data_IF_651498213544
#
_entry.id   IF_651498213544
#
_cell.length_a   1.000
_cell.length_b   1.000
_cell.length_c   1.000
_cell.angle_alpha   90.00
_cell.angle_beta   90.00
_cell.angle_gamma   90.00
#
_symmetry.space_group_name_H-M   'P 1'
#
loop_
_entity.id
_entity.type
_entity.pdbx_description
1 polymer ?
#
# COMPACT_ATOMS: atom_id res chain seq x y z
N UNK A 1 -5.35 -23.46 17.25
CA UNK A 1 -4.56 -22.81 17.99
C UNK A 1 -4.94 -22.95 19.20
N UNK A 2 -4.27 -22.75 20.63
CA UNK A 2 -4.15 -23.15 21.81
C UNK A 2 -3.94 -22.09 22.79
N UNK A 3 -4.83 -21.85 23.49
CA UNK A 3 -5.53 -20.90 24.70
C UNK A 3 -5.59 -21.67 26.27
N UNK A 4 -4.77 -20.86 26.95
CA UNK A 4 -5.22 -21.47 28.26
C UNK A 4 -5.23 -20.43 29.31
N UNK A 5 -6.14 -20.83 30.46
CA UNK A 5 -5.87 -19.97 31.33
C UNK A 5 -6.09 -21.00 32.98
N UNK A 6 -5.17 -20.42 34.17
CA UNK A 6 -5.20 -21.31 34.64
C UNK A 6 -4.89 -20.10 36.43
N UNK A 7 -5.70 -20.67 37.61
CA UNK A 7 -5.56 -19.96 38.15
C UNK A 7 -4.31 -20.19 39.34
N UNK A 8 -3.73 -19.71 39.44
CA UNK A 8 -2.35 -19.90 40.11
C UNK A 8 -3.07 -19.73 41.96
N UNK A 9 -3.55 -18.63 42.11
CA UNK A 9 -4.19 -18.84 43.67
C UNK A 9 -5.58 -17.72 44.12
N UNK A 10 -6.34 -17.74 44.95
CA UNK A 10 -7.68 -17.58 44.80
C UNK A 10 -7.76 -15.83 44.04
N UNK A 11 -6.37 -14.72 44.16
CA UNK A 11 -6.33 -13.65 43.48
C UNK A 11 -5.73 -13.99 41.99
N UNK A 12 -4.64 -14.44 42.00
CA UNK A 12 -4.01 -14.58 40.81
C UNK A 12 -4.62 -15.71 40.00
N UNK A 13 -4.48 -15.33 38.33
CA UNK A 13 -4.59 -16.11 37.24
C UNK A 13 -3.57 -15.82 36.16
N UNK A 14 -3.13 -16.79 35.45
CA UNK A 14 -2.55 -16.66 33.84
C UNK A 14 -3.19 -17.20 33.06
N UNK A 15 -2.87 -16.20 32.20
CA UNK A 15 -3.52 -16.51 30.78
C UNK A 15 -2.57 -16.77 29.44
N UNK A 16 -2.79 -17.30 28.45
CA UNK A 16 -1.70 -16.89 27.44
C UNK A 16 -2.22 -17.67 26.13
N UNK A 17 -1.79 -17.56 25.46
CA UNK A 17 -2.17 -18.34 23.58
C UNK A 17 -1.35 -18.46 22.50
N UNK A 18 -1.42 -19.39 21.92
CA UNK A 18 -0.75 -18.99 20.70
C UNK A 18 -1.64 -19.66 19.59
N UNK A 19 -1.67 -18.68 18.44
CA UNK A 19 -2.52 -18.65 17.37
C UNK A 19 -1.95 -18.60 15.96
N UNK A 20 -2.13 -19.25 14.84
CA UNK A 20 -1.70 -18.85 13.60
C UNK A 20 -3.20 -18.08 13.00
N UNK A 21 -2.88 -17.16 12.43
CA UNK A 21 -3.77 -16.03 11.58
C UNK A 21 -2.89 -16.09 10.52
N UNK A 22 -4.44 -16.23 9.34
CA UNK A 22 -4.25 -16.31 7.97
C UNK A 22 -4.92 -14.98 7.63
N UNK A 23 -4.02 -14.55 6.47
CA UNK A 23 -5.11 -13.28 5.46
C UNK A 23 -4.92 -13.74 3.86
N UNK A 24 -5.62 -14.18 3.11
CA UNK A 24 -5.93 -14.63 1.57
C UNK A 24 -5.41 -13.18 1.31
N UNK A 25 -4.57 -12.80 0.09
CA UNK A 25 -4.80 -11.89 -0.94
C UNK A 25 -6.16 -11.05 -1.69
N UNK A 26 -6.48 -9.93 -1.43
CA UNK A 26 -7.60 -9.59 -1.85
C UNK A 26 -7.94 -9.98 -3.56
N UNK A 27 -8.71 -9.73 -4.36
CA UNK A 27 -8.91 -9.91 -5.59
C UNK A 27 -7.99 -9.02 -6.86
N UNK A 28 -8.12 -7.71 -6.01
CA UNK A 28 -7.34 -6.79 -6.46
C UNK A 28 -5.54 -7.12 -6.61
N UNK A 29 -4.98 -7.74 -5.39
CA UNK A 29 -3.72 -8.01 -5.18
C UNK A 29 -3.36 -9.36 -6.27
N UNK A 30 -4.16 -10.37 -6.72
CA UNK A 30 -4.19 -11.41 -7.28
C UNK A 30 -4.32 -11.80 -8.46
N UNK A 31 -5.51 -11.04 -9.38
CA UNK A 31 -5.74 -10.44 -10.25
C UNK A 31 -4.28 -9.76 -11.61
N UNK A 32 -3.59 -10.59 -12.08
CA UNK A 32 -2.81 -10.44 -13.27
C UNK A 32 -3.06 -8.66 -13.94
N UNK A 33 -4.43 -8.61 -14.39
CA UNK A 33 -4.94 -8.16 -15.45
C UNK A 33 -5.51 -6.94 -14.63
N UNK A 34 -5.17 -6.99 -13.21
CA UNK A 34 -5.20 -5.42 -11.87
C UNK A 34 -4.20 -4.85 -12.51
N UNK A 35 -4.77 -3.27 -12.57
CA UNK A 35 -3.61 -2.29 -12.92
C UNK A 35 -3.86 -0.96 -11.40
N UNK A 36 -3.21 -0.91 -10.41
CA UNK A 36 -3.22 0.36 -9.72
C UNK A 36 -2.42 1.40 -10.40
N UNK A 37 -3.30 2.49 -10.34
CA UNK A 37 -1.82 3.66 -10.66
C UNK A 37 -1.97 4.83 -9.22
N UNK A 38 -0.98 4.65 -8.80
CA UNK A 38 -0.47 5.82 -7.79
C UNK A 38 0.52 7.07 -8.00
N UNK A 39 0.30 8.21 -7.40
CA UNK A 39 1.20 8.64 -7.23
C UNK A 39 1.50 9.61 -6.49
N UNK A 40 3.02 10.08 -5.79
CA UNK A 40 3.55 10.53 -5.38
C UNK A 40 4.02 9.47 -4.18
N UNK A 41 3.69 10.05 -3.07
CA UNK A 41 4.51 9.18 -2.04
C UNK A 41 3.78 7.42 -1.90
N UNK A 42 3.00 7.27 -2.99
CA UNK A 42 2.26 5.94 -3.13
C UNK A 42 3.02 5.11 -3.89
N UNK A 43 4.12 5.56 -4.41
CA UNK A 43 5.29 5.26 -5.30
C UNK A 43 6.91 5.06 -4.53
N UNK A 44 7.50 3.75 -4.67
CA UNK A 44 8.32 3.35 -4.04
C UNK A 44 9.65 3.63 -4.13
N UNK A 45 10.56 4.42 -3.54
CA UNK A 45 11.83 4.89 -4.02
C UNK A 45 12.74 3.95 -3.99
N UNK A 46 13.59 3.67 -5.43
CA UNK A 46 14.34 2.79 -6.31
C UNK A 46 15.35 3.59 -7.15
N UNK A 47 16.14 2.51 -8.00
CA UNK A 47 16.92 2.80 -8.65
C UNK A 47 16.35 3.76 -9.65
N UNK A 48 14.88 3.72 -10.11
CA UNK A 48 14.29 4.30 -11.49
C UNK A 48 13.35 4.59 -10.85
N UNK A 49 13.08 5.07 -9.63
CA UNK A 49 12.09 5.97 -9.20
C UNK A 49 12.63 6.44 -7.89
N UNK A 50 13.70 7.66 -8.32
CA UNK A 50 13.67 8.46 -7.46
C UNK A 50 14.12 10.53 -6.95
N UNK A 51 14.51 10.85 -6.61
CA UNK A 51 13.93 12.23 -6.17
C UNK A 51 14.87 13.19 -7.27
N UNK A 52 15.83 12.14 -7.48
CA UNK A 52 17.01 12.86 -8.40
C UNK A 52 16.62 12.23 -9.87
N UNK A 53 15.49 11.76 -10.74
CA UNK A 53 15.46 11.61 -12.08
C UNK A 53 15.22 12.87 -12.82
N UNK A 54 16.55 13.65 -13.95
CA UNK A 54 16.67 14.58 -13.84
C UNK A 54 15.18 14.68 -15.46
N UNK A 55 14.54 14.01 -15.19
CA UNK A 55 13.40 14.04 -16.27
C UNK A 55 12.13 14.44 -15.65
N UNK A 56 12.18 14.33 -14.22
CA UNK A 56 10.49 14.52 -13.61
C UNK A 56 10.62 15.79 -13.24
N UNK A 57 11.42 16.75 -13.05
CA UNK A 57 11.24 18.28 -12.72
C UNK A 57 11.20 19.18 -13.24
N UNK A 58 11.76 19.05 -14.51
CA UNK A 58 11.97 19.78 -15.88
C UNK A 58 10.70 19.94 -17.30
N UNK A 59 10.14 20.79 -16.69
CA UNK A 59 8.98 21.43 -18.08
C UNK A 59 10.08 21.94 -19.35
N UNK A 60 9.60 21.33 -20.50
CA UNK A 60 10.40 21.79 -21.57
C UNK A 60 9.71 22.68 -22.17
N UNK A 61 8.63 22.63 -21.60
CA UNK A 61 7.27 24.21 -22.70
C UNK A 61 6.01 23.61 -21.94
N UNK A 62 4.89 25.06 -22.59
CA UNK A 62 3.77 24.44 -21.94
C UNK A 62 2.89 24.93 -23.44
N UNK A 63 1.66 23.94 -23.42
CA UNK A 63 -0.10 24.33 -24.02
C UNK A 63 -0.65 24.75 -24.18
N UNK A 64 -1.53 25.62 -24.73
CA UNK A 64 -3.08 25.67 -24.19
C UNK A 64 -3.91 24.63 -24.89
N UNK A 65 -4.33 23.99 -23.79
CA UNK A 65 -5.79 23.03 -24.67
C UNK A 65 -6.91 23.86 -24.23
N UNK A 66 -8.13 23.16 -24.48
CA UNK A 66 -9.81 23.38 -24.82
C UNK A 66 -10.39 22.38 -24.60
N UNK A 67 -11.06 22.19 -23.29
CA UNK A 67 -12.17 21.48 -22.53
C UNK A 67 -12.85 21.16 -23.83
N UNK A 68 -13.70 20.30 -23.59
CA UNK A 68 -15.07 19.45 -23.99
C UNK A 68 -16.31 20.47 -24.29
N UNK A 69 -16.07 21.93 -23.08
CA UNK A 69 -16.78 22.98 -22.74
C UNK A 69 -16.38 24.26 -23.42
N UNK A 70 -15.51 24.18 -24.16
CA UNK A 70 -14.67 25.28 -24.87
C UNK A 70 -13.83 25.78 -23.93
N UNK A 71 -13.64 25.47 -22.60
CA UNK A 71 -12.88 26.55 -21.73
C UNK A 71 -11.10 26.36 -21.68
N UNK A 72 -10.41 27.61 -21.99
CA UNK A 72 -8.77 27.23 -22.38
C UNK A 72 -8.22 26.37 -20.66
N UNK A 73 -7.12 25.57 -21.13
CA UNK A 73 -6.09 25.71 -19.51
C UNK A 73 -4.91 25.50 -20.41
N UNK A 74 -3.99 25.69 -19.71
CA UNK A 74 -2.48 25.75 -19.75
C UNK A 74 -1.90 24.16 -19.27
N UNK A 75 -1.22 23.28 -20.31
CA UNK A 75 -0.35 22.01 -19.49
C UNK A 75 1.09 22.40 -20.01
N UNK A 76 1.64 22.31 -18.80
CA UNK A 76 2.80 22.02 -19.17
C UNK A 76 3.76 20.80 -19.76
N UNK A 77 4.26 20.35 -20.52
CA UNK A 77 4.90 19.39 -21.53
C UNK A 77 6.31 19.23 -21.14
N UNK A 78 6.95 18.08 -21.88
CA UNK A 78 8.12 17.44 -21.36
C UNK A 78 8.28 16.48 -22.62
N UNK A 79 9.04 17.38 -23.16
CA UNK A 79 10.06 16.57 -24.60
C UNK A 79 10.74 15.50 -24.60
N UNK A 80 11.37 15.26 -23.29
CA UNK A 80 12.14 14.50 -23.27
C UNK A 80 11.14 12.70 -23.17
N UNK A 81 11.85 11.93 -23.68
CA UNK A 81 11.10 10.36 -24.12
C UNK A 81 11.10 9.81 -23.26
N UNK A 82 11.93 10.15 -21.58
CA UNK A 82 11.74 9.55 -20.26
C UNK A 82 11.05 10.21 -19.16
N UNK A 83 10.18 11.09 -20.11
CA UNK A 83 9.60 11.86 -18.70
C UNK A 83 8.80 12.91 -18.87
N UNK A 84 7.27 12.18 -18.21
CA UNK A 84 6.21 13.41 -17.44
C UNK A 84 5.70 12.53 -16.57
N UNK A 85 5.89 13.15 -15.49
CA UNK A 85 4.91 13.42 -14.15
C UNK A 85 4.93 13.69 -13.29
N UNK A 86 4.35 14.86 -12.50
CA UNK A 86 4.15 16.11 -11.63
C UNK A 86 4.08 15.26 -9.92
N UNK A 87 3.66 13.84 -10.31
CA UNK A 87 4.21 13.48 -9.45
C UNK A 87 4.24 11.74 -9.90
N UNK A 88 5.49 11.47 -9.42
CA UNK A 88 6.36 10.07 -9.73
C UNK A 88 4.70 9.26 -9.61
N UNK A 89 4.41 8.91 -10.94
CA UNK A 89 3.18 7.78 -11.25
C UNK A 89 3.97 6.99 -11.00
N UNK A 90 3.35 5.83 -10.72
CA UNK A 90 3.87 3.78 -10.48
C UNK A 90 2.63 3.10 -10.89
N UNK A 91 2.32 2.13 -11.47
CA UNK A 91 1.65 1.03 -11.96
C UNK A 91 2.11 0.11 -10.20
N UNK A 92 0.89 -0.80 -9.96
CA UNK A 92 1.14 -1.53 -9.20
C UNK A 92 -0.06 -2.72 -9.81
N UNK A 93 0.91 -3.68 -10.02
CA UNK A 93 0.19 -4.61 -10.35
C UNK A 93 -0.22 -5.89 -10.16
N UNK A 94 -1.64 -6.85 -10.35
CA UNK A 94 -1.59 -8.08 -9.37
C UNK A 94 -0.77 -9.05 -9.92
N UNK A 95 -0.66 -10.34 -8.60
CA UNK A 95 0.81 -11.28 -9.03
C UNK A 95 -0.72 -12.52 -8.39
N UNK A 96 -0.54 -13.29 -9.30
CA UNK A 96 -1.39 -14.42 -9.04
C UNK A 96 -1.03 -15.63 -8.58
N UNK A 97 0.87 -15.82 -8.57
CA UNK A 97 1.67 -16.19 -7.24
C UNK A 97 1.60 -15.78 -5.58
N UNK A 98 0.95 -14.73 -5.68
CA UNK A 98 0.91 -14.11 -4.36
C UNK A 98 0.96 -15.27 -3.04
N UNK A 99 1.79 -15.31 -2.24
CA UNK A 99 1.31 -16.45 -0.83
C UNK A 99 0.33 -15.70 0.33
N UNK A 100 -0.47 -16.27 0.94
CA UNK A 100 -0.77 -15.59 2.00
C UNK A 100 -0.20 -15.26 2.72
N UNK A 101 -0.73 -14.00 3.68
CA UNK A 101 -0.10 -13.22 4.53
C UNK A 101 -0.56 -14.20 5.83
N UNK A 102 0.81 -14.70 6.61
CA UNK A 102 0.40 -15.15 7.70
C UNK A 102 1.04 -14.66 9.33
N UNK A 103 0.59 -15.29 9.97
CA UNK A 103 1.25 -14.85 11.76
C UNK A 103 1.40 -15.62 12.39
N UNK A 104 1.90 -16.08 13.44
CA UNK A 104 2.34 -17.04 14.93
C UNK A 104 1.79 -15.59 15.76
N UNK A 105 0.80 -15.39 16.35
CA UNK A 105 0.49 -14.52 17.02
C UNK A 105 0.54 -15.68 18.78
N UNK A 106 1.41 -14.57 19.39
CA UNK A 106 1.55 -15.32 21.05
C UNK A 106 1.69 -14.16 22.18
N UNK A 107 0.98 -14.92 22.92
CA UNK A 107 -0.08 -13.78 24.35
C UNK A 107 1.04 -14.37 25.53
N UNK A 108 0.82 -14.28 26.68
CA UNK A 108 1.28 -14.08 27.68
C UNK A 108 0.83 -12.79 28.97
N UNK A 109 -0.14 -13.25 29.97
CA UNK A 109 -0.66 -12.53 31.03
C UNK A 109 -0.68 -12.62 32.11
N UNK A 110 -0.98 -12.07 32.86
CA UNK A 110 -1.22 -12.16 34.32
C UNK A 110 -2.33 -11.11 34.68
N UNK A 111 -3.11 -11.56 35.54
CA UNK A 111 -4.00 -10.75 35.95
C UNK A 111 -4.65 -10.84 37.17
N UNK A 112 -4.73 -10.18 38.26
CA UNK A 112 -4.62 -9.67 40.05
C UNK A 112 -6.27 -9.61 40.57
N UNK A 113 -6.78 -9.92 41.20
CA UNK A 113 -8.27 -9.18 41.17
C UNK A 113 -8.54 -9.79 42.96
N UNK A 114 -9.04 -8.55 43.77
CA UNK A 114 -8.96 -8.60 44.99
C UNK A 114 -10.14 -7.25 45.39
N UNK A 115 -10.97 -7.78 46.56
CA UNK A 115 -11.99 -6.93 46.81
C UNK A 115 -12.75 -6.04 45.74
N UNK A 116 -12.98 -6.27 44.62
CA UNK A 116 -13.78 -5.99 43.63
C UNK A 116 -12.32 -5.09 42.65
N UNK A 117 -11.29 -4.97 42.70
CA UNK A 117 -10.14 -4.14 42.14
C UNK A 117 -9.51 -5.05 41.35
N UNK A 118 -9.02 -5.04 39.80
CA UNK A 118 -8.44 -5.92 38.93
C UNK A 118 -7.21 -4.94 38.46
N UNK A 119 -6.23 -5.47 38.36
CA UNK A 119 -5.09 -5.32 37.63
C UNK A 119 -4.90 -6.17 36.56
N UNK A 120 -4.04 -6.14 35.18
CA UNK A 120 -3.81 -7.11 34.73
C UNK A 120 -2.83 -6.67 33.45
N UNK A 121 -1.58 -7.24 33.33
CA UNK A 121 -0.57 -6.67 32.53
C UNK A 121 -0.53 -8.43 31.51
N UNK A 122 -0.55 -7.76 30.56
CA UNK A 122 -0.34 -9.06 29.18
C UNK A 122 1.20 -8.41 28.42
N UNK A 123 1.72 -9.40 27.58
CA UNK A 123 2.96 -9.34 26.37
C UNK A 123 2.18 -9.70 25.65
N UNK A 124 2.52 -9.11 23.99
CA UNK A 124 2.31 -10.07 23.03
C UNK A 124 3.38 -9.75 22.01
N UNK A 125 3.35 -10.84 21.00
CA UNK A 125 4.28 -10.89 20.21
C UNK A 125 3.75 -11.75 18.99
N UNK A 126 4.09 -10.68 17.71
CA UNK A 126 3.50 -11.56 16.17
C UNK A 126 4.45 -11.49 15.29
N UNK A 127 4.89 -13.16 14.97
CA UNK A 127 5.70 -13.40 13.91
C UNK A 127 4.96 -13.18 12.74
N UNK A 128 4.71 -12.08 12.39
CA UNK A 128 4.23 -11.94 10.73
C UNK A 128 5.39 -12.05 9.30
N UNK A 129 4.52 -13.11 8.44
CA UNK A 129 5.40 -13.01 7.56
C UNK A 129 4.42 -13.08 6.17
N UNK A 130 5.11 -13.03 5.18
CA UNK A 130 4.40 -12.68 3.54
C UNK A 130 3.55 -11.31 3.66
N UNK A 131 4.18 -10.53 4.16
CA UNK A 131 3.17 -9.22 4.14
C UNK A 131 2.66 -8.56 2.65
N UNK A 132 2.05 -8.77 2.38
CA UNK A 132 1.72 -7.94 0.71
C UNK A 132 2.13 -6.91 0.96
N UNK A 133 3.41 -6.18 0.39
CA UNK A 133 3.41 -4.52 0.37
C UNK A 133 3.52 -4.47 -1.30
N UNK A 134 3.35 -3.32 -2.17
CA UNK A 134 3.48 -2.33 -2.81
C UNK A 134 5.22 -2.35 -2.99
N UNK A 135 6.23 -2.52 -2.54
CA UNK A 135 7.59 -2.82 -2.57
C UNK A 135 8.11 -3.81 -3.60
N UNK A 136 7.23 -4.16 -4.77
CA UNK A 136 7.67 -5.32 -5.37
C UNK A 136 9.25 -4.94 -6.19
N UNK A 137 9.25 -6.39 -7.44
CA UNK A 137 10.31 -5.63 -8.25
C UNK A 137 9.36 -4.58 -9.42
N UNK A 138 11.07 -4.14 -10.24
CA UNK A 138 10.59 -3.42 -10.99
C UNK A 138 10.62 -4.46 -12.46
N UNK A 139 9.81 -4.44 -12.85
CA UNK A 139 9.19 -4.84 -13.97
C UNK A 139 9.52 -4.37 -15.25
N UNK A 140 9.04 -2.49 -15.49
CA UNK A 140 9.69 -1.98 -16.82
C UNK A 140 9.16 -0.93 -16.70
N UNK A 141 9.24 0.23 -17.61
CA UNK A 141 8.74 1.55 -17.69
C UNK A 141 8.23 1.40 -18.86
N UNK A 142 6.68 2.34 -18.85
CA UNK A 142 6.05 2.32 -20.07
C UNK A 142 6.75 3.81 -20.72
N UNK A 143 7.05 3.91 -21.23
CA UNK A 143 7.97 5.15 -22.05
C UNK A 143 6.22 6.04 -22.91
N UNK A 144 6.40 7.43 -22.49
CA UNK A 144 5.22 8.24 -23.14
C UNK A 144 5.76 8.34 -24.41
N UNK A 145 4.72 8.84 -25.67
CA UNK A 145 5.02 8.33 -26.59
C UNK A 145 5.44 10.30 -27.10
N UNK A 146 5.95 10.75 -27.76
CA UNK A 146 6.81 11.74 -28.32
C UNK A 146 5.56 13.32 -27.99
N UNK A 147 5.29 13.67 -27.32
CA UNK A 147 3.99 14.40 -27.38
C UNK A 147 3.50 14.33 -25.66
N UNK A 148 3.87 13.54 -25.35
CA UNK A 148 3.62 13.21 -23.62
C UNK A 148 2.42 12.84 -23.54
N UNK A 149 1.44 12.21 -21.82
CA UNK A 149 0.45 11.97 -21.96
C UNK A 149 -0.57 13.28 -21.20
N UNK A 150 -1.58 13.31 -21.78
CA UNK A 150 -2.64 14.34 -20.64
C UNK A 150 -2.91 13.28 -19.63
N UNK A 151 -2.68 13.27 -18.50
CA UNK A 151 -3.51 12.68 -18.00
C UNK A 151 -5.23 13.10 -17.39
N UNK A 152 -6.02 12.80 -17.99
CA UNK A 152 -7.29 13.15 -17.68
C UNK A 152 -7.66 12.37 -16.72
N UNK A 153 -7.97 13.32 -15.36
CA UNK A 153 -8.27 12.93 -14.08
C UNK A 153 -10.13 13.07 -14.44
N UNK A 154 -10.75 11.72 -14.72
CA UNK A 154 -12.26 12.78 -15.09
C UNK A 154 -12.77 12.06 -13.58
N UNK A 155 -13.66 13.41 -12.75
CA UNK A 155 -14.44 13.52 -11.11
C UNK A 155 -15.45 12.73 -11.46
N UNK A 156 -16.01 11.93 -12.49
CA UNK A 156 -17.68 11.58 -12.01
C UNK A 156 -17.76 10.01 -12.50
N UNK A 157 -17.74 9.54 -11.77
CA UNK A 157 -18.64 7.99 -11.72
C UNK A 157 -20.25 8.31 -11.28
N UNK A 158 -20.90 9.14 -12.03
CA UNK A 158 -22.27 9.55 -11.81
C UNK A 158 -23.02 8.47 -12.72
N UNK A 159 -23.56 7.36 -11.75
CA UNK A 159 -24.50 6.34 -13.06
C UNK A 159 -25.75 7.69 -13.38
N UNK A 160 -25.70 7.97 -14.74
CA UNK A 160 -27.38 8.90 -15.17
C UNK A 160 -28.68 8.34 -14.26
#
# INVERSE_FOLDING_TARGET
>A
SLNFSHQVSDNWKIKGGVARAYKAPNLYQSSPNYLLINASNGCPIDSANNWNNPNALTSTGSIVKTDAKGKQYTVLQNSNAKGFDWGRACYFLGNENIKPETSWNKEIGVEYEKDGKLFSLAYFHNDYRNKIVSNGEFLTTIDAPAGGYDREIRPSNTPN
#
